data_IF_867606215138
#
_entry.id   IF_867606215138
#
_cell.length_a   1.000
_cell.length_b   1.000
_cell.length_c   1.000
_cell.angle_alpha   90.00
_cell.angle_beta   90.00
_cell.angle_gamma   90.00
#
_symmetry.space_group_name_H-M   'P 1'
#
loop_
_entity.id
_entity.type
_entity.pdbx_description
1 polymer ?
2 non-polymer ?
3 water ?
#
# COMPACT_ATOMS: atom_id res chain seq x y z
N UNK A 1 22.16 -3.08 -10.58
CA UNK A 1 22.78 -1.82 -10.08
C UNK A 1 21.73 -0.73 -9.80
N UNK A 2 21.99 0.44 -10.34
CA UNK A 2 21.15 1.61 -10.15
C UNK A 2 19.68 1.64 -10.47
N UNK A 3 18.88 0.84 -9.77
CA UNK A 3 17.45 0.93 -9.98
C UNK A 3 17.23 2.27 -9.29
N UNK A 4 18.24 2.63 -8.49
CA UNK A 4 18.28 3.86 -7.73
C UNK A 4 19.67 4.50 -7.84
N UNK A 5 19.74 5.65 -8.51
CA UNK A 5 21.01 6.35 -8.69
C UNK A 5 21.57 6.87 -7.37
N UNK A 6 22.87 7.11 -7.33
CA UNK A 6 23.51 7.61 -6.11
C UNK A 6 22.98 8.99 -5.70
N UNK A 7 22.58 9.78 -6.68
CA UNK A 7 22.04 11.10 -6.40
C UNK A 7 20.69 10.90 -5.73
N UNK A 8 19.96 9.90 -6.21
CA UNK A 8 18.64 9.56 -5.68
C UNK A 8 18.79 9.11 -4.23
N UNK A 9 19.81 8.31 -3.96
CA UNK A 9 20.03 7.81 -2.61
C UNK A 9 20.17 8.96 -1.61
N UNK A 10 20.88 10.00 -2.00
CA UNK A 10 21.08 11.15 -1.13
C UNK A 10 19.74 11.83 -0.80
N UNK A 11 18.92 11.99 -1.83
CA UNK A 11 17.60 12.60 -1.68
C UNK A 11 16.73 11.75 -0.76
N UNK A 12 16.68 10.45 -1.04
CA UNK A 12 15.89 9.55 -0.21
C UNK A 12 16.33 9.64 1.24
N UNK A 13 17.63 9.53 1.49
CA UNK A 13 18.12 9.60 2.85
C UNK A 13 17.79 10.91 3.56
N UNK A 14 17.99 12.03 2.87
CA UNK A 14 17.76 13.35 3.46
C UNK A 14 16.33 13.82 3.60
N UNK A 15 15.52 13.62 2.57
CA UNK A 15 14.14 14.08 2.58
C UNK A 15 13.09 13.09 3.03
N UNK A 16 13.46 11.82 3.16
CA UNK A 16 12.47 10.83 3.59
C UNK A 16 12.88 10.04 4.84
N UNK A 17 13.92 9.22 4.70
CA UNK A 17 14.35 8.36 5.80
C UNK A 17 14.89 9.06 7.03
N UNK A 18 15.26 10.33 6.92
CA UNK A 18 15.74 11.07 8.07
C UNK A 18 14.56 11.29 9.04
N UNK A 19 13.34 11.14 8.54
CA UNK A 19 12.13 11.34 9.35
C UNK A 19 11.58 10.08 10.01
N UNK A 20 12.28 8.97 9.85
CA UNK A 20 11.81 7.72 10.44
C UNK A 20 12.00 7.65 11.95
N UNK A 21 11.13 6.90 12.62
CA UNK A 21 11.19 6.76 14.06
C UNK A 21 11.35 5.29 14.43
N UNK A 22 10.28 4.52 14.28
CA UNK A 22 10.32 3.09 14.59
C UNK A 22 10.74 2.27 13.37
N UNK A 23 11.34 1.09 13.60
CA UNK A 23 11.77 0.22 12.51
C UNK A 23 10.63 -0.33 11.66
N UNK A 24 10.85 -0.36 10.36
CA UNK A 24 9.87 -0.83 9.40
C UNK A 24 10.43 -2.04 8.68
N UNK A 25 9.56 -3.02 8.44
CA UNK A 25 9.97 -4.23 7.74
C UNK A 25 9.08 -4.39 6.52
N UNK A 26 9.71 -4.51 5.35
CA UNK A 26 8.98 -4.68 4.12
C UNK A 26 8.85 -6.17 3.84
N UNK A 27 7.64 -6.70 3.93
CA UNK A 27 7.43 -8.11 3.66
C UNK A 27 6.93 -8.23 2.23
N UNK A 28 7.77 -8.84 1.39
CA UNK A 28 7.47 -9.00 -0.02
C UNK A 28 7.13 -10.43 -0.39
N UNK A 29 6.03 -10.59 -1.12
CA UNK A 29 5.60 -11.91 -1.56
C UNK A 29 5.81 -11.99 -3.06
N UNK A 30 6.53 -13.02 -3.49
CA UNK A 30 6.82 -13.22 -4.90
C UNK A 30 6.48 -14.66 -5.28
N UNK A 31 6.56 -14.97 -6.56
CA UNK A 31 6.29 -16.32 -7.05
C UNK A 31 7.06 -16.55 -8.34
N UNK A 32 7.06 -17.79 -8.83
CA UNK A 32 7.79 -18.11 -10.06
C UNK A 32 7.01 -17.87 -11.33
N UNK A 33 5.71 -18.14 -11.30
CA UNK A 33 4.88 -17.95 -12.48
C UNK A 33 4.12 -16.64 -12.51
N UNK A 34 4.29 -15.91 -13.61
CA UNK A 34 3.62 -14.65 -13.81
C UNK A 34 4.05 -13.53 -12.86
N UNK A 35 5.36 -13.35 -12.75
CA UNK A 35 5.93 -12.29 -11.93
C UNK A 35 6.99 -11.60 -12.76
N UNK A 36 6.53 -10.94 -13.81
CA UNK A 36 7.41 -10.25 -14.74
C UNK A 36 8.35 -9.26 -14.07
N UNK A 37 7.85 -8.50 -13.09
CA UNK A 37 8.67 -7.49 -12.44
C UNK A 37 9.05 -7.83 -11.02
N UNK A 38 8.96 -9.13 -10.71
CA UNK A 38 9.29 -9.61 -9.38
C UNK A 38 10.75 -9.35 -9.02
N UNK A 39 11.64 -9.51 -9.99
CA UNK A 39 13.06 -9.29 -9.73
C UNK A 39 13.35 -7.82 -9.45
N UNK A 40 12.65 -6.93 -10.17
CA UNK A 40 12.82 -5.49 -9.98
C UNK A 40 12.34 -5.11 -8.60
N UNK A 41 11.20 -5.69 -8.19
CA UNK A 41 10.64 -5.41 -6.87
C UNK A 41 11.64 -5.87 -5.82
N UNK A 42 12.19 -7.07 -6.02
CA UNK A 42 13.17 -7.65 -5.11
C UNK A 42 14.36 -6.70 -4.91
N UNK A 43 14.97 -6.27 -6.00
CA UNK A 43 16.14 -5.41 -5.92
C UNK A 43 15.84 -4.02 -5.36
N UNK A 44 14.61 -3.54 -5.58
CA UNK A 44 14.23 -2.23 -5.07
C UNK A 44 14.23 -2.20 -3.55
N UNK A 45 13.57 -3.19 -2.94
CA UNK A 45 13.48 -3.26 -1.50
C UNK A 45 14.85 -3.48 -0.87
N UNK A 46 15.70 -4.25 -1.55
CA UNK A 46 17.03 -4.51 -1.04
C UNK A 46 17.89 -3.24 -1.05
N UNK A 47 17.77 -2.44 -2.11
CA UNK A 47 18.53 -1.20 -2.21
C UNK A 47 18.04 -0.17 -1.20
N UNK A 48 16.74 -0.15 -0.96
CA UNK A 48 16.19 0.81 0.00
C UNK A 48 16.62 0.49 1.42
N UNK A 49 16.69 -0.80 1.76
CA UNK A 49 17.08 -1.18 3.13
C UNK A 49 18.54 -0.87 3.45
N UNK A 50 19.33 -0.56 2.42
CA UNK A 50 20.74 -0.24 2.62
C UNK A 50 20.95 1.23 3.00
N UNK A 51 19.91 2.03 2.84
CA UNK A 51 20.02 3.46 3.13
C UNK A 51 19.73 3.86 4.57
N UNK A 52 19.30 2.91 5.39
CA UNK A 52 19.02 3.22 6.78
C UNK A 52 18.98 1.96 7.63
N UNK A 53 19.28 2.09 8.92
CA UNK A 53 19.26 0.93 9.80
C UNK A 53 17.86 0.71 10.39
N UNK A 54 16.89 1.50 9.95
CA UNK A 54 15.53 1.37 10.45
C UNK A 54 14.64 0.67 9.43
N UNK A 55 15.22 0.20 8.33
CA UNK A 55 14.44 -0.49 7.31
C UNK A 55 15.03 -1.85 6.99
N UNK A 56 14.19 -2.88 7.04
CA UNK A 56 14.60 -4.24 6.73
C UNK A 56 13.54 -4.87 5.84
N UNK A 57 13.83 -6.05 5.30
CA UNK A 57 12.86 -6.71 4.43
C UNK A 57 12.93 -8.22 4.54
N UNK A 58 11.94 -8.87 3.97
CA UNK A 58 11.84 -10.32 3.97
C UNK A 58 11.13 -10.75 2.70
N UNK A 59 11.81 -11.57 1.89
CA UNK A 59 11.23 -12.06 0.64
C UNK A 59 10.57 -13.40 0.93
N UNK A 60 9.28 -13.50 0.57
CA UNK A 60 8.53 -14.73 0.82
C UNK A 60 8.02 -15.35 -0.48
N UNK A 61 8.23 -16.66 -0.62
CA UNK A 61 7.77 -17.38 -1.79
C UNK A 61 6.32 -17.81 -1.58
N UNK A 62 5.41 -17.11 -2.26
CA UNK A 62 3.98 -17.38 -2.15
C UNK A 62 3.61 -18.80 -2.58
N UNK A 63 4.43 -19.39 -3.43
CA UNK A 63 4.19 -20.74 -3.93
C UNK A 63 4.35 -21.83 -2.88
N UNK A 64 5.23 -21.59 -1.91
CA UNK A 64 5.48 -22.57 -0.86
C UNK A 64 4.39 -22.61 0.20
N UNK A 65 4.27 -23.76 0.89
CA UNK A 65 3.25 -23.92 1.94
C UNK A 65 3.54 -22.94 3.07
N UNK A 66 4.83 -22.62 3.23
CA UNK A 66 5.26 -21.69 4.26
C UNK A 66 4.83 -20.28 3.89
N UNK A 67 5.05 -19.91 2.62
CA UNK A 67 4.67 -18.60 2.16
C UNK A 67 3.17 -18.38 2.22
N UNK A 68 2.42 -19.43 1.93
CA UNK A 68 0.96 -19.36 1.96
C UNK A 68 0.46 -19.12 3.38
N UNK A 69 1.17 -19.67 4.36
CA UNK A 69 0.80 -19.51 5.76
C UNK A 69 1.05 -18.08 6.20
N UNK A 70 2.17 -17.52 5.73
CA UNK A 70 2.56 -16.16 6.06
C UNK A 70 1.60 -15.17 5.40
N UNK A 71 1.29 -15.42 4.13
CA UNK A 71 0.39 -14.57 3.36
C UNK A 71 -0.95 -14.49 4.07
N UNK A 72 -1.47 -15.63 4.46
CA UNK A 72 -2.74 -15.70 5.15
C UNK A 72 -2.70 -14.82 6.39
N UNK A 73 -1.58 -14.89 7.11
CA UNK A 73 -1.42 -14.11 8.32
C UNK A 73 -1.39 -12.61 8.00
N UNK A 74 -0.86 -12.27 6.83
CA UNK A 74 -0.80 -10.87 6.45
C UNK A 74 -1.93 -10.47 5.50
N UNK A 75 -2.95 -11.31 5.44
CA UNK A 75 -4.13 -11.06 4.62
C UNK A 75 -3.78 -10.78 3.17
N UNK A 76 -2.83 -11.53 2.64
CA UNK A 76 -2.39 -11.37 1.26
C UNK A 76 -2.97 -12.52 0.45
N UNK A 77 -3.67 -12.19 -0.63
CA UNK A 77 -4.30 -13.20 -1.48
C UNK A 77 -3.69 -13.37 -2.86
N UNK A 78 -2.70 -12.53 -3.19
CA UNK A 78 -2.03 -12.58 -4.49
C UNK A 78 -0.56 -12.17 -4.36
N UNK A 79 0.22 -12.50 -5.40
CA UNK A 79 1.63 -12.14 -5.45
C UNK A 79 1.87 -11.67 -6.89
N UNK A 80 2.73 -10.66 -7.09
CA UNK A 80 3.52 -9.86 -6.14
C UNK A 80 2.77 -8.90 -5.25
N UNK A 81 3.16 -8.86 -3.99
CA UNK A 81 2.53 -7.97 -3.02
C UNK A 81 3.57 -7.59 -1.97
N UNK A 82 3.43 -6.39 -1.45
CA UNK A 82 4.33 -5.89 -0.44
C UNK A 82 3.48 -5.25 0.65
N UNK A 83 3.69 -5.65 1.89
CA UNK A 83 2.94 -5.03 2.97
C UNK A 83 4.00 -4.34 3.80
N UNK A 84 3.73 -3.09 4.16
CA UNK A 84 4.67 -2.28 4.92
C UNK A 84 4.30 -2.33 6.39
N UNK A 85 5.13 -3.04 7.16
CA UNK A 85 4.87 -3.22 8.57
C UNK A 85 5.81 -2.51 9.53
N UNK A 86 5.35 -2.34 10.76
CA UNK A 86 6.17 -1.73 11.80
C UNK A 86 6.72 -2.90 12.58
N UNK A 87 7.94 -3.28 12.25
CA UNK A 87 8.60 -4.40 12.91
C UNK A 87 7.75 -5.66 12.81
N UNK A 88 7.12 -5.89 11.66
CA UNK A 88 6.31 -7.07 11.49
C UNK A 88 4.83 -6.91 11.81
N UNK A 89 4.47 -5.81 12.44
CA UNK A 89 3.07 -5.57 12.79
C UNK A 89 2.33 -5.08 11.53
N UNK A 90 1.23 -5.77 11.19
CA UNK A 90 0.41 -5.45 10.01
C UNK A 90 -0.32 -4.11 10.18
N UNK A 91 -0.14 -3.18 9.22
CA UNK A 91 -0.79 -1.87 9.28
C UNK A 91 -1.81 -1.65 8.16
N UNK A 92 -2.07 -2.69 7.38
CA UNK A 92 -3.03 -2.61 6.29
C UNK A 92 -2.56 -1.76 5.12
N UNK A 93 -1.25 -1.60 5.01
CA UNK A 93 -0.65 -0.78 3.95
C UNK A 93 0.06 -1.66 2.94
N UNK A 94 -0.63 -1.94 1.84
CA UNK A 94 -0.10 -2.82 0.83
C UNK A 94 -0.05 -2.27 -0.60
N UNK A 95 0.89 -2.81 -1.37
CA UNK A 95 1.11 -2.48 -2.77
C UNK A 95 1.11 -3.80 -3.54
N UNK A 96 0.25 -3.92 -4.53
CA UNK A 96 0.21 -5.13 -5.34
C UNK A 96 0.84 -4.75 -6.66
N UNK A 97 2.09 -5.13 -6.84
CA UNK A 97 2.82 -4.81 -8.06
C UNK A 97 3.99 -3.89 -7.73
N UNK A 98 4.62 -3.36 -8.77
CA UNK A 98 5.77 -2.48 -8.66
C UNK A 98 5.37 -1.01 -8.43
N UNK A 99 5.92 -0.36 -7.38
CA UNK A 99 5.60 1.05 -7.15
C UNK A 99 6.44 1.94 -8.06
N UNK A 100 6.18 1.88 -9.36
CA UNK A 100 6.94 2.67 -10.33
C UNK A 100 6.27 4.02 -10.58
N UNK A 101 6.97 4.87 -11.33
CA UNK A 101 6.42 6.19 -11.61
C UNK A 101 6.35 6.95 -10.30
N UNK A 102 5.42 7.87 -10.18
CA UNK A 102 5.30 8.64 -8.95
C UNK A 102 4.76 7.84 -7.78
N UNK A 103 4.49 6.55 -8.01
CA UNK A 103 4.04 5.70 -6.91
C UNK A 103 5.27 5.46 -6.02
N UNK A 104 6.46 5.70 -6.57
CA UNK A 104 7.68 5.51 -5.78
C UNK A 104 7.71 6.44 -4.58
N UNK A 105 7.37 7.72 -4.79
CA UNK A 105 7.35 8.68 -3.69
C UNK A 105 6.28 8.31 -2.67
N UNK A 106 5.14 7.82 -3.14
CA UNK A 106 4.07 7.40 -2.25
C UNK A 106 4.56 6.23 -1.40
N UNK A 107 5.32 5.32 -2.01
CA UNK A 107 5.88 4.15 -1.31
C UNK A 107 6.78 4.62 -0.17
N UNK A 108 7.67 5.57 -0.45
CA UNK A 108 8.58 6.12 0.55
C UNK A 108 7.82 6.86 1.66
N UNK A 109 6.81 7.62 1.27
CA UNK A 109 6.03 8.37 2.25
C UNK A 109 5.28 7.39 3.17
N UNK A 110 4.81 6.28 2.61
CA UNK A 110 4.10 5.27 3.39
C UNK A 110 5.03 4.65 4.42
N UNK A 111 6.28 4.43 4.01
CA UNK A 111 7.27 3.84 4.90
C UNK A 111 7.46 4.78 6.10
N UNK A 112 7.57 6.08 5.82
CA UNK A 112 7.75 7.05 6.91
C UNK A 112 6.54 7.10 7.86
N UNK A 113 5.33 7.13 7.32
CA UNK A 113 4.13 7.21 8.16
C UNK A 113 3.91 5.97 9.01
N UNK A 114 4.25 4.80 8.49
CA UNK A 114 4.10 3.56 9.26
C UNK A 114 5.15 3.65 10.38
N UNK A 115 6.35 4.11 10.03
CA UNK A 115 7.42 4.27 11.01
C UNK A 115 7.00 5.22 12.14
N UNK A 116 6.36 6.33 11.78
CA UNK A 116 5.89 7.32 12.75
C UNK A 116 4.54 6.93 13.36
N UNK A 117 3.90 5.94 12.76
CA UNK A 117 2.59 5.49 13.22
C UNK A 117 1.59 6.65 13.34
N UNK A 118 1.58 7.52 12.34
CA UNK A 118 0.65 8.65 12.33
C UNK A 118 0.55 9.22 10.92
N UNK A 119 -0.44 10.07 10.69
CA UNK A 119 -0.67 10.67 9.39
C UNK A 119 -1.03 12.14 9.55
N UNK A 120 -1.20 12.85 8.43
CA UNK A 120 -1.56 14.26 8.47
C UNK A 120 -3.06 14.41 8.18
N UNK A 121 -3.82 13.34 8.36
CA UNK A 121 -5.27 13.40 8.11
C UNK A 121 -5.93 14.46 9.02
N UNK A 122 -6.99 15.09 8.52
CA UNK A 122 -7.67 16.10 9.30
C UNK A 122 -8.27 15.44 10.55
N UNK A 123 -8.46 16.23 11.60
CA UNK A 123 -9.00 15.74 12.87
C UNK A 123 -10.32 15.01 12.69
N UNK A 124 -11.25 15.62 11.95
CA UNK A 124 -12.56 15.02 11.73
C UNK A 124 -12.44 13.67 11.01
N UNK A 125 -11.53 13.59 10.04
CA UNK A 125 -11.32 12.35 9.31
C UNK A 125 -10.77 11.28 10.25
N UNK A 126 -9.77 11.64 11.03
CA UNK A 126 -9.17 10.69 11.96
C UNK A 126 -10.21 10.10 12.91
N UNK A 127 -11.07 10.96 13.44
CA UNK A 127 -12.12 10.54 14.36
C UNK A 127 -13.02 9.48 13.74
N UNK A 128 -13.46 9.74 12.52
CA UNK A 128 -14.34 8.81 11.81
C UNK A 128 -13.64 7.51 11.45
N UNK A 129 -12.42 7.59 10.93
CA UNK A 129 -11.68 6.39 10.53
C UNK A 129 -11.34 5.49 11.71
N UNK A 130 -11.01 6.09 12.85
CA UNK A 130 -10.66 5.32 14.04
C UNK A 130 -11.86 4.61 14.66
N UNK A 131 -13.07 4.95 14.19
CA UNK A 131 -14.29 4.34 14.73
C UNK A 131 -14.81 3.17 13.90
N UNK A 132 -14.27 3.01 12.69
CA UNK A 132 -14.71 1.95 11.81
C UNK A 132 -14.34 0.59 12.38
N UNK A 133 -15.38 -0.24 12.55
CA UNK A 133 -15.20 -1.57 13.13
C UNK A 133 -15.54 -2.71 12.17
N UNK A 134 -15.82 -2.37 10.92
CA UNK A 134 -16.14 -3.38 9.92
C UNK A 134 -14.94 -3.66 9.03
N UNK A 135 -14.88 -4.87 8.48
CA UNK A 135 -13.79 -5.24 7.60
C UNK A 135 -13.96 -4.49 6.30
N UNK A 136 -13.00 -3.63 5.99
CA UNK A 136 -13.05 -2.83 4.77
C UNK A 136 -11.80 -3.03 3.92
N UNK A 137 -11.98 -3.22 2.62
CA UNK A 137 -10.84 -3.36 1.72
C UNK A 137 -11.02 -2.29 0.66
N UNK A 138 -10.02 -1.42 0.54
CA UNK A 138 -10.08 -0.36 -0.46
C UNK A 138 -9.07 -0.71 -1.54
N UNK A 139 -9.56 -0.94 -2.76
CA UNK A 139 -8.67 -1.28 -3.85
C UNK A 139 -8.46 -0.02 -4.67
N UNK A 140 -7.20 0.34 -4.89
CA UNK A 140 -6.93 1.52 -5.70
C UNK A 140 -6.14 1.10 -6.90
N UNK A 141 -6.83 0.94 -8.02
CA UNK A 141 -6.20 0.54 -9.27
C UNK A 141 -5.54 1.75 -9.89
N UNK A 142 -4.27 1.59 -10.25
CA UNK A 142 -3.50 2.66 -10.84
C UNK A 142 -2.64 2.12 -12.00
N UNK A 143 -2.02 3.04 -12.73
CA UNK A 143 -1.11 2.70 -13.81
C UNK A 143 0.10 3.58 -13.51
N UNK A 144 1.30 3.20 -13.98
CA UNK A 144 2.55 3.95 -13.76
C UNK A 144 2.50 5.42 -14.14
N UNK A 145 1.84 5.71 -15.26
CA UNK A 145 1.72 7.07 -15.75
C UNK A 145 0.32 7.55 -15.37
N UNK A 146 0.24 8.27 -14.27
CA UNK A 146 -1.04 8.75 -13.76
C UNK A 146 -0.70 9.77 -12.67
N UNK A 147 -0.66 11.06 -13.04
CA UNK A 147 -0.33 12.13 -12.10
C UNK A 147 -1.07 12.15 -10.76
N UNK A 148 -2.37 11.85 -10.76
CA UNK A 148 -3.14 11.91 -9.52
C UNK A 148 -3.37 10.62 -8.78
N UNK A 149 -2.89 9.51 -9.33
CA UNK A 149 -3.06 8.21 -8.69
C UNK A 149 -2.45 8.12 -7.28
N UNK A 150 -1.23 8.65 -7.10
CA UNK A 150 -0.58 8.60 -5.78
C UNK A 150 -1.44 9.22 -4.68
N UNK A 151 -2.16 10.28 -5.00
CA UNK A 151 -3.01 10.91 -4.00
C UNK A 151 -4.03 9.91 -3.45
N UNK A 152 -4.66 9.15 -4.33
CA UNK A 152 -5.67 8.18 -3.92
C UNK A 152 -5.07 7.01 -3.14
N UNK A 153 -3.88 6.56 -3.55
CA UNK A 153 -3.22 5.46 -2.88
C UNK A 153 -2.81 5.92 -1.46
N UNK A 154 -2.25 7.12 -1.37
CA UNK A 154 -1.85 7.63 -0.07
C UNK A 154 -3.07 7.82 0.82
N UNK A 155 -4.21 8.24 0.26
CA UNK A 155 -5.39 8.43 1.11
C UNK A 155 -5.82 7.09 1.70
N UNK A 156 -5.87 6.06 0.86
CA UNK A 156 -6.28 4.72 1.30
C UNK A 156 -5.35 4.19 2.38
N UNK A 157 -4.05 4.46 2.21
CA UNK A 157 -3.05 4.00 3.16
C UNK A 157 -3.09 4.75 4.49
N UNK A 158 -3.40 6.04 4.44
CA UNK A 158 -3.51 6.85 5.65
C UNK A 158 -4.71 6.34 6.43
N UNK A 159 -5.76 5.94 5.73
CA UNK A 159 -6.94 5.41 6.42
C UNK A 159 -6.58 4.14 7.17
N UNK A 160 -5.81 3.28 6.51
CA UNK A 160 -5.41 2.00 7.11
C UNK A 160 -4.54 2.20 8.35
N UNK A 161 -3.59 3.14 8.26
CA UNK A 161 -2.70 3.42 9.37
C UNK A 161 -3.48 3.91 10.60
N UNK A 162 -4.40 4.85 10.39
CA UNK A 162 -5.17 5.39 11.50
C UNK A 162 -6.04 4.33 12.16
N UNK A 163 -6.71 3.49 11.37
CA UNK A 163 -7.55 2.43 11.91
C UNK A 163 -6.70 1.43 12.68
N UNK A 164 -5.47 1.21 12.24
CA UNK A 164 -4.59 0.29 12.94
C UNK A 164 -4.19 0.94 14.28
N UNK A 165 -3.87 2.22 14.22
CA UNK A 165 -3.48 2.98 15.40
C UNK A 165 -4.58 2.88 16.46
N UNK A 166 -5.82 3.01 16.03
CA UNK A 166 -6.98 2.95 16.94
C UNK A 166 -7.13 1.59 17.63
N UNK A 167 -6.41 0.58 17.17
CA UNK A 167 -6.48 -0.73 17.78
C UNK A 167 -7.44 -1.69 17.08
N UNK A 168 -8.02 -1.24 15.97
CA UNK A 168 -8.95 -2.06 15.21
C UNK A 168 -8.24 -2.84 14.11
N UNK A 169 -7.52 -2.13 13.25
CA UNK A 169 -6.81 -2.78 12.15
C UNK A 169 -7.74 -3.50 11.20
N UNK A 170 -8.87 -2.88 10.87
CA UNK A 170 -9.85 -3.49 9.98
C UNK A 170 -9.88 -2.94 8.56
N UNK A 171 -9.07 -1.93 8.28
CA UNK A 171 -9.05 -1.35 6.95
C UNK A 171 -7.82 -1.77 6.17
N UNK A 172 -8.02 -2.27 4.97
CA UNK A 172 -6.91 -2.68 4.11
C UNK A 172 -6.87 -1.68 2.95
N UNK A 173 -5.74 -1.00 2.78
CA UNK A 173 -5.58 -0.06 1.68
C UNK A 173 -4.65 -0.69 0.67
N UNK A 174 -5.20 -1.08 -0.48
CA UNK A 174 -4.43 -1.77 -1.48
C UNK A 174 -4.17 -1.05 -2.80
N UNK A 175 -2.91 -0.69 -3.05
CA UNK A 175 -2.56 -0.11 -4.34
C UNK A 175 -2.48 -1.32 -5.27
N UNK A 176 -3.12 -1.25 -6.43
CA UNK A 176 -3.05 -2.35 -7.38
C UNK A 176 -2.54 -1.79 -8.70
N UNK A 177 -1.38 -2.28 -9.13
CA UNK A 177 -0.75 -1.87 -10.37
C UNK A 177 -1.40 -2.65 -11.51
N UNK A 178 -2.36 -2.01 -12.17
CA UNK A 178 -3.14 -2.63 -13.23
C UNK A 178 -2.41 -3.41 -14.32
N UNK A 179 -1.28 -2.89 -14.78
CA UNK A 179 -0.52 -3.58 -15.83
C UNK A 179 -0.12 -5.00 -15.44
N UNK A 180 0.20 -5.18 -14.16
CA UNK A 180 0.60 -6.48 -13.62
C UNK A 180 -0.56 -7.38 -13.21
N UNK A 181 -1.76 -6.80 -13.07
CA UNK A 181 -2.95 -7.56 -12.67
C UNK A 181 -4.09 -7.27 -13.64
N UNK A 182 -3.92 -7.63 -14.92
CA UNK A 182 -4.98 -7.36 -15.91
C UNK A 182 -6.33 -8.02 -15.66
N UNK A 183 -6.31 -9.26 -15.18
CA UNK A 183 -7.55 -9.99 -14.94
C UNK A 183 -8.37 -9.29 -13.84
N UNK A 184 -7.67 -8.82 -12.82
CA UNK A 184 -8.28 -8.12 -11.69
C UNK A 184 -8.84 -6.77 -12.15
N UNK A 185 -8.05 -6.05 -12.94
CA UNK A 185 -8.47 -4.74 -13.44
C UNK A 185 -9.69 -4.91 -14.36
N UNK A 186 -9.66 -5.95 -15.19
CA UNK A 186 -10.74 -6.21 -16.11
C UNK A 186 -12.03 -6.52 -15.35
N UNK A 187 -11.90 -7.20 -14.23
CA UNK A 187 -13.02 -7.57 -13.38
C UNK A 187 -13.81 -6.32 -12.97
N UNK A 188 -13.10 -5.22 -12.76
CA UNK A 188 -13.72 -3.97 -12.34
C UNK A 188 -13.79 -2.90 -13.41
N UNK A 189 -13.72 -3.33 -14.68
CA UNK A 189 -13.78 -2.41 -15.82
C UNK A 189 -12.89 -1.21 -15.61
N UNK A 190 -11.62 -1.47 -15.31
CA UNK A 190 -10.71 -0.37 -15.08
C UNK A 190 -10.17 0.19 -16.39
N UNK A 191 -10.38 1.48 -16.59
CA UNK A 191 -9.87 2.17 -17.77
C UNK A 191 -9.21 3.42 -17.22
N UNK A 192 -10.01 4.42 -16.90
CA UNK A 192 -9.50 5.65 -16.33
C UNK A 192 -9.06 5.34 -14.90
N UNK A 193 -7.94 5.92 -14.50
CA UNK A 193 -7.45 5.70 -13.15
C UNK A 193 -7.21 7.04 -12.46
N UNK A 194 -7.18 7.04 -11.12
CA UNK A 194 -7.35 5.86 -10.27
C UNK A 194 -8.81 5.42 -10.18
N UNK A 195 -9.02 4.11 -10.11
CA UNK A 195 -10.36 3.56 -9.97
C UNK A 195 -10.40 2.97 -8.56
N UNK A 196 -11.36 3.40 -7.76
CA UNK A 196 -11.43 2.91 -6.39
C UNK A 196 -12.63 1.99 -6.17
N UNK A 197 -12.37 0.86 -5.52
CA UNK A 197 -13.42 -0.09 -5.21
C UNK A 197 -13.38 -0.33 -3.71
N UNK A 198 -14.47 -0.03 -3.03
CA UNK A 198 -14.55 -0.23 -1.60
C UNK A 198 -15.42 -1.45 -1.32
N UNK A 199 -14.85 -2.42 -0.62
CA UNK A 199 -15.55 -3.64 -0.26
C UNK A 199 -15.71 -3.67 1.26
N UNK A 200 -16.84 -4.16 1.72
CA UNK A 200 -17.10 -4.25 3.16
C UNK A 200 -17.55 -5.68 3.36
N UNK A 201 -16.81 -6.43 4.17
CA UNK A 201 -17.12 -7.82 4.43
C UNK A 201 -16.99 -8.65 3.17
N UNK A 202 -16.00 -8.30 2.34
CA UNK A 202 -15.76 -9.03 1.11
C UNK A 202 -16.67 -8.72 -0.06
N UNK A 203 -17.69 -7.90 0.14
CA UNK A 203 -18.59 -7.58 -0.96
C UNK A 203 -18.45 -6.13 -1.45
N UNK A 204 -18.55 -5.95 -2.77
CA UNK A 204 -18.44 -4.61 -3.36
C UNK A 204 -19.56 -3.71 -2.86
N UNK A 205 -19.22 -2.46 -2.54
CA UNK A 205 -20.22 -1.52 -2.07
C UNK A 205 -20.20 -0.22 -2.87
N UNK A 206 -19.00 0.26 -3.18
CA UNK A 206 -18.89 1.50 -3.92
C UNK A 206 -17.69 1.46 -4.86
N UNK A 207 -17.89 1.97 -6.07
CA UNK A 207 -16.83 2.02 -7.06
C UNK A 207 -16.89 3.41 -7.68
N UNK A 208 -15.74 4.07 -7.82
CA UNK A 208 -15.73 5.39 -8.44
C UNK A 208 -14.36 5.66 -9.03
N UNK A 209 -14.28 6.64 -9.92
CA UNK A 209 -13.01 6.97 -10.57
C UNK A 209 -12.59 8.39 -10.25
N UNK A 210 -11.28 8.59 -10.09
CA UNK A 210 -10.76 9.91 -9.79
C UNK A 210 -10.25 10.09 -8.37
N UNK A 211 -9.27 10.99 -8.22
CA UNK A 211 -8.72 11.27 -6.89
C UNK A 211 -9.61 12.37 -6.29
N UNK A 212 -10.40 11.98 -5.29
CA UNK A 212 -11.30 12.92 -4.63
C UNK A 212 -10.60 13.54 -3.43
N UNK A 213 -10.95 14.78 -3.08
CA UNK A 213 -10.30 15.40 -1.93
C UNK A 213 -10.64 14.56 -0.70
N UNK A 214 -9.89 14.78 0.38
CA UNK A 214 -10.07 14.04 1.62
C UNK A 214 -11.51 13.94 2.11
N UNK A 215 -12.20 15.08 2.20
CA UNK A 215 -13.58 15.09 2.66
C UNK A 215 -14.52 14.23 1.82
N UNK A 216 -14.44 14.37 0.49
CA UNK A 216 -15.29 13.61 -0.41
C UNK A 216 -14.95 12.12 -0.42
N UNK A 217 -13.67 11.81 -0.32
CA UNK A 217 -13.22 10.42 -0.29
C UNK A 217 -13.77 9.76 0.97
N UNK A 218 -13.66 10.46 2.10
CA UNK A 218 -14.17 9.91 3.36
C UNK A 218 -15.68 9.66 3.21
N UNK A 219 -16.39 10.64 2.66
CA UNK A 219 -17.84 10.53 2.48
C UNK A 219 -18.19 9.25 1.73
N UNK A 220 -17.45 8.96 0.66
CA UNK A 220 -17.69 7.77 -0.13
C UNK A 220 -17.58 6.49 0.69
N UNK A 221 -16.53 6.43 1.51
CA UNK A 221 -16.29 5.28 2.36
C UNK A 221 -17.38 5.12 3.42
N UNK A 222 -17.77 6.22 4.05
CA UNK A 222 -18.80 6.14 5.07
C UNK A 222 -20.14 5.67 4.48
N UNK A 223 -20.45 6.14 3.28
CA UNK A 223 -21.70 5.78 2.62
C UNK A 223 -21.75 4.28 2.31
N UNK A 224 -20.59 3.66 2.13
CA UNK A 224 -20.52 2.24 1.82
C UNK A 224 -20.72 1.41 3.09
N UNK A 225 -20.57 2.09 4.23
CA UNK A 225 -20.73 1.44 5.53
C UNK A 225 -22.18 1.49 5.98
N UNK A 226 -22.95 2.38 5.36
CA UNK A 226 -24.36 2.56 5.66
C UNK A 226 -24.85 1.68 6.81
X LIG B 1 16.59 18.41 -0.30
#
# INVERSE_FOLDING_TARGET
MGLISDADKKVIKEEFFSKMVNPVKLIVFVRKDHCQYCDQLKQLVQELSELTDKLSYEIVDFDTPEGKELAKRYRIDRAPATTITQDGKDFGVRYFGLPAGHEFAAFLEDIVDVSREETNLMDETKQAIRNIDQDVRILVFVTPTCPYCPLAVRMAHKFAIENTKAGKGKILGDMVEAIEYPEWADQYNVMAVPKIVIQVNGEDRVEFEGAYPEKMFLEKLLSALS
ZN ZN
#
